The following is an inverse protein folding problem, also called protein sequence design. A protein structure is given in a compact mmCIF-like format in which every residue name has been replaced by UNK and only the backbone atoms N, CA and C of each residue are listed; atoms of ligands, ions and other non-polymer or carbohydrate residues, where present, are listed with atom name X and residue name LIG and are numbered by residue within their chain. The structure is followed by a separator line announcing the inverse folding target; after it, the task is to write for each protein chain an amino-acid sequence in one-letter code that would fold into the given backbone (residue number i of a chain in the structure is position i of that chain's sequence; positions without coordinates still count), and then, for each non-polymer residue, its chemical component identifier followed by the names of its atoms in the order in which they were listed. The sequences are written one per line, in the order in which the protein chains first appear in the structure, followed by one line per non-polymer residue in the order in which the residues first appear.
data_IF_634122053105
#
_entry.id   IF_634122053105
#
_cell.length_a   1.000
_cell.length_b   1.000
_cell.length_c   1.000
_cell.angle_alpha   90.00
_cell.angle_beta   90.00
_cell.angle_gamma   90.00
#
_symmetry.space_group_name_H-M   'P 1'
#
loop_
_entity.id
_entity.type
_entity.pdbx_description
1 polymer ?
#
# COMPACT_ATOMS: atom_id res chain seq x y z
N UNK A 1 -8.52 9.42 2.09
CA UNK A 1 -8.35 8.73 2.81
C UNK A 1 -7.54 7.24 3.48
N UNK A 2 -7.67 6.79 1.37
CA UNK A 2 -7.24 5.30 1.81
C UNK A 2 -5.85 5.08 1.09
N UNK A 3 -4.96 5.98 0.64
CA UNK A 3 -4.26 6.14 0.12
C UNK A 3 -3.01 7.05 0.99
N UNK A 4 -3.75 7.22 2.28
CA UNK A 4 -2.62 8.10 3.62
C UNK A 4 -2.72 6.83 4.46
N UNK A 5 -3.19 5.77 4.29
CA UNK A 5 -2.82 4.82 5.25
C UNK A 5 -1.14 4.05 5.06
N UNK A 6 -0.70 4.43 3.60
CA UNK A 6 0.71 3.91 3.47
C UNK A 6 1.30 5.04 3.63
N UNK A 7 2.62 5.09 3.88
CA UNK A 7 3.37 3.34 3.91
C UNK A 7 3.15 2.42 5.18
N UNK A 8 2.44 3.36 6.44
CA UNK A 8 2.16 2.55 7.83
C UNK A 8 1.13 2.98 8.26
N UNK A 9 -0.02 2.37 8.80
CA UNK A 9 -1.23 2.50 9.10
C UNK A 9 -1.51 1.46 10.73
N UNK A 10 -1.52 2.88 11.66
CA UNK A 10 -1.47 2.21 12.79
C UNK A 10 -2.31 1.24 13.44
N UNK A 11 -3.85 1.28 12.95
CA UNK A 11 -4.64 0.26 13.00
C UNK A 11 -4.54 -0.98 12.11
N UNK A 12 -3.55 -1.01 11.29
CA UNK A 12 -2.83 -2.68 10.96
C UNK A 12 -1.59 -2.72 11.77
N UNK A 13 -1.59 -3.46 12.71
CA UNK A 13 -0.13 -3.99 13.73
C UNK A 13 1.17 -4.12 13.19
N UNK A 14 0.67 -5.20 12.29
CA UNK A 14 1.65 -6.23 11.83
C UNK A 14 2.62 -5.40 10.07
N UNK A 15 1.67 -4.93 9.82
CA UNK A 15 1.90 -3.80 8.68
C UNK A 15 3.48 -3.15 8.98
N UNK A 16 4.48 -3.72 8.65
CA UNK A 16 6.16 -3.53 8.68
C UNK A 16 5.91 -1.99 7.59
N UNK A 17 5.51 -2.35 6.59
CA UNK A 17 5.66 -0.82 5.51
C UNK A 17 5.54 -1.24 4.25
N UNK A 18 5.39 -0.06 3.26
CA UNK A 18 4.98 -0.55 1.60
C UNK A 18 5.60 0.42 0.86
N UNK A 19 6.03 -0.51 -0.10
CA UNK A 19 6.56 0.43 -1.44
C UNK A 19 6.01 0.56 -2.59
N UNK A 20 5.49 1.15 -3.36
CA UNK A 20 5.05 1.50 -4.50
C UNK A 20 6.20 1.02 -5.55
N UNK A 21 5.29 -0.13 -6.74
CA UNK A 21 6.25 -0.97 -7.17
C UNK A 21 5.44 -0.66 -8.75
N UNK A 22 4.19 0.15 -9.39
CA UNK A 22 3.72 0.30 -10.49
C UNK A 22 2.59 1.11 -9.84
N UNK A 23 2.81 2.51 -10.67
CA UNK A 23 1.63 3.51 -10.83
C UNK A 23 1.28 3.61 -11.81
N UNK A 24 -0.55 3.46 -12.50
CA UNK A 24 -1.01 3.90 -14.22
C UNK A 24 -1.84 4.33 -13.37
N UNK A 25 -2.23 5.55 -14.44
CA UNK A 25 -3.64 6.61 -14.75
C UNK A 25 -4.12 6.18 -15.93
N UNK A 26 -5.37 6.21 -16.07
CA UNK A 26 -6.06 6.07 -16.97
C UNK A 26 -6.41 7.45 -18.15
N UNK A 27 -5.79 7.23 -19.42
CA UNK A 27 -5.75 8.21 -19.91
C UNK A 27 -6.83 9.56 -19.60
N UNK A 28 -8.07 9.03 -19.07
CA UNK A 28 -9.15 10.24 -18.80
C UNK A 28 -8.99 10.43 -17.42
N UNK A 29 -8.08 10.02 -16.60
CA UNK A 29 -7.74 10.66 -15.08
C UNK A 29 -9.03 9.68 -14.41
N UNK A 30 -10.10 8.88 -14.90
CA UNK A 30 -10.87 8.52 -13.77
C UNK A 30 -10.47 7.15 -13.06
N UNK A 31 -9.39 6.35 -13.44
CA UNK A 31 -8.98 5.52 -12.90
C UNK A 31 -7.19 5.30 -12.16
N UNK A 32 -6.42 5.25 -10.92
CA UNK A 32 -5.75 5.32 -10.59
C UNK A 32 -5.29 3.98 -10.18
N UNK A 33 -4.43 3.18 -10.71
CA UNK A 33 -4.21 1.78 -10.28
C UNK A 33 -3.05 1.83 -9.81
N UNK A 34 -2.28 1.52 -8.03
CA UNK A 34 -1.31 1.96 -7.32
C UNK A 34 -0.80 0.01 -6.87
N UNK A 35 0.06 -0.16 -7.41
CA UNK A 35 0.70 -1.65 -7.17
C UNK A 35 1.42 -1.51 -5.61
N UNK A 36 1.60 -2.08 -4.65
CA UNK A 36 2.10 -2.23 -3.80
C UNK A 36 3.13 -3.35 -2.97
N UNK A 37 4.13 -3.53 -2.67
CA UNK A 37 4.58 -4.35 -2.28
C UNK A 37 4.36 -4.48 -0.51
N UNK A 38 3.85 -4.87 0.39
CA UNK A 38 3.66 -4.81 1.74
C UNK A 38 4.78 -5.94 2.68
N UNK A 39 5.39 -5.23 3.13
CA UNK A 39 5.95 -6.09 4.43
C UNK A 39 5.04 -6.59 5.61
N UNK A 40 5.18 -7.34 5.74
CA UNK A 40 4.64 -7.83 7.22
C UNK A 40 5.72 -8.11 8.20
N UNK A 41 5.50 -7.83 9.87
CA UNK A 41 5.57 -8.47 10.93
C UNK A 41 4.88 -9.91 11.22
N UNK A 42 5.15 -10.70 10.26
CA UNK A 42 4.65 -11.89 10.65
C UNK A 42 5.61 -12.98 11.45
N UNK A 43 5.27 -13.13 12.96
CA UNK A 43 5.59 -14.18 13.73
C UNK A 43 5.25 -15.48 13.27
N UNK A 44 5.84 -16.42 12.73
CA UNK A 44 5.61 -17.83 12.68
C UNK A 44 5.90 -18.69 13.83
N UNK A 45 4.81 -19.56 14.39
CA UNK A 45 5.16 -20.49 15.28
C UNK A 45 5.99 -21.19 15.23
#
# INVERSE_FOLDING_TARGET
AYVQRFPKCDMIPIMAGTDIIKEHTSADGAINVISRRCRLHVEAP
#
